data_IF_817590196201
#
_entry.id   IF_817590196201
#
_cell.length_a   1.000
_cell.length_b   1.000
_cell.length_c   1.000
_cell.angle_alpha   90.00
_cell.angle_beta   90.00
_cell.angle_gamma   90.00
#
_symmetry.space_group_name_H-M   'P 1'
#
loop_
_entity.id
_entity.type
_entity.pdbx_description
1 polymer ?
#
# COMPACT_ATOMS: atom_id res chain seq x y z
N UNK A 1 9.27 -9.42 6.93
CA UNK A 1 9.52 -8.38 7.30
C UNK A 1 9.49 -8.19 8.90
N UNK A 2 10.36 -7.18 9.26
CA UNK A 2 10.32 -7.17 10.81
C UNK A 2 8.96 -6.64 11.86
N UNK A 3 8.47 -7.59 12.29
CA UNK A 3 7.22 -7.30 12.65
C UNK A 3 7.45 -7.31 14.05
N UNK A 4 7.14 -5.23 14.98
CA UNK A 4 6.74 -5.49 16.31
C UNK A 4 5.83 -6.69 17.25
N UNK A 5 5.19 -7.61 16.02
CA UNK A 5 3.96 -8.39 16.86
C UNK A 5 4.69 -9.72 17.38
N UNK A 6 6.07 -10.10 17.19
CA UNK A 6 6.68 -11.02 17.95
C UNK A 6 7.93 -10.35 19.24
N UNK A 7 7.43 -8.81 19.48
CA UNK A 7 7.68 -8.27 20.19
C UNK A 7 7.32 -7.87 21.18
N UNK A 8 5.98 -7.54 21.18
CA UNK A 8 4.80 -7.27 22.41
C UNK A 8 5.02 -7.71 23.99
N UNK A 9 5.45 -9.30 24.14
CA UNK A 9 5.51 -9.79 25.27
C UNK A 9 6.71 -9.08 26.02
N UNK A 10 7.71 -8.18 25.69
CA UNK A 10 8.68 -7.42 26.00
C UNK A 10 8.31 -6.17 26.36
N UNK A 11 7.28 -5.07 26.22
CA UNK A 11 6.77 -4.17 26.23
C UNK A 11 5.18 -3.69 26.58
N UNK A 12 5.08 -3.88 27.70
CA UNK A 12 3.74 -3.27 28.18
C UNK A 12 3.11 -2.64 27.83
N UNK A 13 3.68 -1.21 27.37
CA UNK A 13 3.29 0.14 26.65
C UNK A 13 3.45 0.24 24.88
N UNK A 14 3.64 -1.32 24.31
CA UNK A 14 3.89 -0.96 22.94
C UNK A 14 2.20 -1.65 22.72
N UNK A 15 1.51 -0.71 21.52
CA UNK A 15 0.20 -1.26 20.55
C UNK A 15 0.80 -1.39 19.47
N UNK A 16 0.39 -2.36 18.71
CA UNK A 16 1.00 -2.69 17.25
C UNK A 16 -0.32 -2.67 16.49
N UNK A 17 -0.93 -1.73 15.89
CA UNK A 17 -1.70 -1.31 14.75
C UNK A 17 -1.77 -2.54 13.62
N UNK A 18 -2.89 -3.09 13.22
CA UNK A 18 -3.05 -3.99 11.58
C UNK A 18 -3.97 -3.56 10.96
N UNK A 19 -3.72 -3.19 9.50
CA UNK A 19 -4.98 -3.11 8.58
C UNK A 19 -5.39 -4.21 8.52
N UNK A 20 -6.79 -4.71 7.42
CA UNK A 20 -7.11 -5.47 6.58
C UNK A 20 -6.96 -5.00 5.52
N UNK A 21 -7.13 -3.58 5.13
CA UNK A 21 -6.90 -2.48 3.72
C UNK A 21 -5.70 -3.24 2.96
N UNK A 22 -4.76 -3.77 3.56
CA UNK A 22 -3.29 -3.92 2.73
C UNK A 22 -3.33 -5.99 2.37
N UNK A 23 -4.27 -6.33 3.23
CA UNK A 23 -4.55 -8.09 2.87
C UNK A 23 -5.45 -8.03 1.93
N UNK A 24 -5.65 -6.92 1.08
CA UNK A 24 -7.27 -6.68 -0.27
C UNK A 24 -8.23 -6.44 0.10
N UNK A 25 -8.64 -6.19 1.48
CA UNK A 25 -9.95 -6.18 1.81
C UNK A 25 -9.78 -4.62 2.72
N UNK A 26 -9.44 -3.41 1.71
CA UNK A 26 -9.67 -1.76 2.09
C UNK A 26 -11.48 -1.66 1.98
N UNK A 27 -12.28 -2.17 1.52
CA UNK A 27 -13.71 -2.42 1.38
C UNK A 27 -13.98 -2.56 3.03
N UNK A 28 -13.61 -3.03 3.62
CA UNK A 28 -14.21 -3.33 4.55
C UNK A 28 -14.14 -2.79 6.01
N UNK A 29 -13.11 -1.95 5.89
CA UNK A 29 -12.64 -0.62 6.76
C UNK A 29 -12.85 -1.49 8.29
N UNK A 30 -11.55 -2.22 8.24
CA UNK A 30 -11.30 -2.88 9.86
C UNK A 30 -9.63 -3.22 9.89
N UNK A 31 -9.56 -3.02 11.25
CA UNK A 31 -8.80 -3.33 11.84
C UNK A 31 -8.57 -4.16 13.17
N UNK A 32 -7.13 -4.23 13.38
CA UNK A 32 -7.16 -4.89 15.04
C UNK A 32 -6.00 -3.98 15.25
N UNK A 33 -6.08 -3.89 16.66
CA UNK A 33 -4.70 -3.88 18.00
C UNK A 33 -4.57 -4.91 18.87
N UNK A 34 -3.03 -5.40 18.86
CA UNK A 34 -2.88 -5.79 19.63
C UNK A 34 -1.80 -5.41 21.15
N UNK A 35 -1.60 -5.87 22.53
CA UNK A 35 -0.70 -5.52 23.29
C UNK A 35 -1.12 -6.33 24.35
N UNK A 36 -1.06 -5.44 25.37
CA UNK A 36 -0.55 -5.90 26.88
C UNK A 36 -2.29 -5.81 27.30
N UNK A 37 -3.18 -6.57 27.65
CA UNK A 37 -4.17 -6.60 27.79
C UNK A 37 -4.78 -5.68 28.83
N UNK A 38 -3.51 -5.16 29.95
CA UNK A 38 -4.55 -4.31 31.17
C UNK A 38 -4.69 -2.98 30.17
N UNK A 39 -3.93 -2.27 29.05
CA UNK A 39 -3.79 -1.27 28.19
C UNK A 39 -5.14 -1.60 27.07
N UNK A 40 -5.05 -2.67 26.40
CA UNK A 40 -6.51 -3.08 25.40
C UNK A 40 -7.70 -2.73 26.24
N UNK A 41 -7.93 -3.55 27.34
CA UNK A 41 -8.76 -3.01 28.52
C UNK A 41 -9.07 -1.60 28.32
N UNK A 42 -8.22 -0.67 28.95
CA UNK A 42 -8.71 0.53 28.92
C UNK A 42 -8.46 1.34 27.52
N UNK A 43 -8.21 0.91 26.50
CA UNK A 43 -8.87 1.56 25.30
C UNK A 43 -10.10 1.06 24.78
N UNK A 44 -10.70 -0.99 25.32
CA UNK A 44 -12.16 -0.57 24.36
C UNK A 44 -12.72 -0.01 25.70
N UNK A 45 -11.92 0.31 26.88
CA UNK A 45 -13.76 1.51 27.01
C UNK A 45 -14.32 2.46 26.54
N UNK A 46 -12.99 3.34 25.57
CA UNK A 46 -13.25 4.32 25.09
C UNK A 46 -13.99 4.05 23.20
N UNK A 47 -14.14 2.66 22.57
CA UNK A 47 -14.27 2.24 22.10
C UNK A 47 -15.56 2.06 21.44
N UNK A 48 -16.16 3.27 20.15
CA UNK A 48 -17.65 3.55 19.95
C UNK A 48 -18.51 1.79 19.99
N UNK A 49 -19.70 1.38 20.73
CA UNK A 49 -20.42 0.63 20.79
C UNK A 49 -20.84 0.92 18.80
N UNK A 50 -21.08 -0.67 18.53
CA UNK A 50 -21.86 -1.20 17.15
C UNK A 50 -20.57 -0.17 15.75
N UNK A 51 -18.83 -0.29 16.53
CA UNK A 51 -17.85 0.01 15.34
C UNK A 51 -17.69 -0.15 13.98
N UNK A 52 -18.38 -1.92 14.28
CA UNK A 52 -18.03 -2.56 13.09
C UNK A 52 -19.43 -3.14 12.89
N UNK A 53 -20.02 -2.97 11.30
CA UNK A 53 -21.07 -3.53 10.66
C UNK A 53 -21.20 -4.96 10.53
N UNK A 54 -22.18 -5.36 10.67
CA UNK A 54 -22.97 -6.75 10.74
C UNK A 54 -21.75 -7.47 9.40
N UNK A 55 -22.01 -6.75 8.30
CA UNK A 55 -21.61 -6.98 6.58
C UNK A 55 -20.09 -6.83 7.03
N UNK A 56 -19.39 -6.05 7.63
CA UNK A 56 -18.19 -5.99 7.06
C UNK A 56 -17.61 -7.02 8.21
N UNK A 57 -17.82 -7.80 8.73
CA UNK A 57 -17.97 -8.98 10.01
C UNK A 57 -17.90 -9.76 9.18
N UNK A 58 -18.94 -10.43 8.61
CA UNK A 58 -19.18 -11.47 7.74
C UNK A 58 -18.48 -11.48 6.72
N UNK A 59 -18.22 -10.48 6.02
CA UNK A 59 -16.79 -10.73 4.68
C UNK A 59 -15.76 -10.60 5.21
N UNK A 60 -15.38 -10.17 6.49
CA UNK A 60 -14.02 -9.94 7.11
C UNK A 60 -13.83 -11.53 7.29
N UNK A 61 -14.53 -12.57 8.04
CA UNK A 61 -14.23 -14.26 8.03
C UNK A 61 -14.69 -14.77 6.81
N UNK A 62 -15.43 -14.36 6.31
CA UNK A 62 -15.16 -15.24 4.53
C UNK A 62 -14.26 -15.01 3.95
N UNK A 63 -13.44 -13.79 4.02
CA UNK A 63 -12.06 -13.65 3.69
C UNK A 63 -11.17 -14.26 4.35
N UNK A 64 -11.25 -14.13 5.96
CA UNK A 64 -10.33 -15.15 6.31
C UNK A 64 -10.22 -16.52 5.68
N UNK A 65 -11.40 -16.85 5.92
CA UNK A 65 -11.37 -18.80 5.52
C UNK A 65 -10.80 -18.85 4.00
N UNK A 66 -10.65 -17.69 3.16
CA UNK A 66 -9.78 -18.21 1.79
C UNK A 66 -8.68 -17.25 1.70
N UNK A 67 -8.30 -17.54 3.16
CA UNK A 67 -6.50 -16.24 3.56
C UNK A 67 -5.51 -16.54 2.15
N UNK A 68 -5.44 -18.46 2.15
CA UNK A 68 -4.63 -18.68 1.24
C UNK A 68 -4.41 -18.06 -0.42
N UNK A 69 -5.99 -17.67 -0.65
CA UNK A 69 -6.08 -16.76 -2.30
C UNK A 69 -5.47 -15.54 -1.85
N UNK A 70 -5.52 -14.67 -0.74
CA UNK A 70 -5.05 -13.64 -0.76
C UNK A 70 -3.62 -13.53 -0.61
N UNK A 71 -3.14 -14.28 0.37
CA UNK A 71 -1.91 -14.78 0.39
C UNK A 71 -1.29 -14.90 -0.74
N UNK A 72 -1.32 -15.95 -1.82
CA UNK A 72 -1.27 -15.69 -3.21
C UNK A 72 -0.93 -14.42 -3.94
N UNK A 73 -2.04 -13.85 -3.89
CA UNK A 73 -2.01 -12.34 -4.38
C UNK A 73 -1.44 -11.61 -4.12
N UNK A 74 -1.08 -11.30 -2.85
CA UNK A 74 0.07 -10.49 -1.92
C UNK A 74 1.27 -10.96 -2.88
N UNK A 75 1.75 -12.24 -2.90
CA UNK A 75 2.68 -12.95 -3.10
C UNK A 75 3.18 -12.83 -4.51
N UNK A 76 2.34 -12.40 -5.95
CA UNK A 76 2.35 -11.79 -7.15
C UNK A 76 2.90 -10.23 -7.01
N UNK A 77 2.09 -9.46 -5.75
CA UNK A 77 2.20 -7.99 -5.70
C UNK A 77 3.80 -7.58 -5.38
N UNK A 78 4.14 -8.53 -4.62
CA UNK A 78 5.68 -8.71 -3.88
C UNK A 78 6.85 -8.89 -5.31
N UNK A 79 5.99 -9.53 -6.20
CA UNK A 79 7.13 -10.01 -7.39
C UNK A 79 7.08 -8.90 -8.30
N UNK A 80 5.93 -8.14 -8.58
CA UNK A 80 5.64 -7.35 -9.19
C UNK A 80 5.91 -6.11 -9.30
N UNK A 81 6.35 -5.66 -7.60
CA UNK A 81 6.81 -4.61 -6.97
C UNK A 81 8.48 -4.69 -7.14
N UNK A 82 8.66 -5.66 -7.26
CA UNK A 82 10.35 -6.28 -7.38
C UNK A 82 10.51 -5.71 -9.01
N UNK A 83 10.06 -6.38 -9.72
CA UNK A 83 10.38 -6.15 -10.69
C UNK A 83 9.85 -4.57 -11.65
N UNK A 84 9.03 -3.99 -11.42
CA UNK A 84 8.74 -2.43 -11.27
C UNK A 84 10.05 -1.79 -10.70
N UNK A 85 10.20 -1.78 -9.72
CA UNK A 85 11.28 -1.33 -9.04
C UNK A 85 13.12 -1.11 -9.91
N UNK A 86 13.04 -2.08 -10.63
CA UNK A 86 14.57 -2.65 -11.45
C UNK A 86 13.76 -1.35 -12.57
N UNK A 87 12.67 -2.00 -13.13
CA UNK A 87 12.34 -1.45 -14.48
C UNK A 87 12.48 0.47 -14.60
N UNK A 88 11.84 0.53 -12.92
CA UNK A 88 11.90 2.37 -13.37
C UNK A 88 13.80 2.84 -12.82
N UNK A 89 14.20 1.87 -12.30
CA UNK A 89 15.67 2.30 -11.52
C UNK A 89 16.51 2.57 -12.96
N UNK A 90 16.02 1.48 -14.04
CA UNK A 90 17.29 1.51 -15.21
C UNK A 90 16.50 2.18 -16.32
N UNK A 91 15.42 3.19 -15.91
CA UNK A 91 14.98 4.45 -16.66
C UNK A 91 16.42 5.97 -16.46
N UNK A 92 16.24 6.34 -17.59
CA UNK A 92 17.26 8.04 -17.17
C UNK A 92 16.29 9.11 -17.06
N UNK A 93 16.64 9.60 -15.77
CA UNK A 93 16.11 10.66 -15.56
C UNK A 93 14.99 10.43 -14.32
N UNK A 94 14.54 8.65 -14.23
CA UNK A 94 14.04 8.45 -12.86
C UNK A 94 14.54 8.37 -11.76
N UNK A 95 14.16 8.76 -9.96
CA UNK A 95 14.61 8.13 -9.46
C UNK A 95 13.03 7.29 -8.95
N UNK A 96 13.59 5.82 -8.14
CA UNK A 96 12.62 5.06 -7.95
C UNK A 96 13.12 4.69 -5.98
N UNK A 97 12.31 5.19 -5.61
CA UNK A 97 12.87 5.19 -4.20
C UNK A 97 12.02 3.54 -3.53
N UNK A 98 12.79 3.04 -2.57
CA UNK A 98 12.77 1.61 -1.83
C UNK A 98 11.53 1.71 -1.23
N UNK A 99 10.32 0.60 -1.51
CA UNK A 99 9.22 0.50 -1.00
C UNK A 99 9.20 -0.92 -0.80
N UNK A 100 8.11 -1.73 0.20
CA UNK A 100 8.01 -2.57 0.88
C UNK A 100 5.97 -2.79 0.27
N UNK A 101 5.76 -1.83 0.31
CA UNK A 101 4.26 -1.38 -0.10
C UNK A 101 3.66 -1.51 -1.44
N UNK A 102 2.06 -2.00 -1.55
CA UNK A 102 1.75 -2.01 -3.12
C UNK A 102 2.14 -0.56 -3.95
N UNK A 103 2.53 0.13 -3.68
CA UNK A 103 3.02 1.66 -4.14
C UNK A 103 4.55 1.85 -4.35
N UNK A 104 5.18 2.37 -5.46
CA UNK A 104 6.28 3.03 -5.10
C UNK A 104 6.83 4.54 -5.92
N UNK A 105 6.99 5.30 -4.66
CA UNK A 105 7.35 6.66 -5.09
C UNK A 105 8.49 6.77 -6.12
N UNK A 106 8.26 7.28 -7.26
CA UNK A 106 9.06 7.71 -8.08
C UNK A 106 9.66 9.26 -8.67
N UNK A 107 10.37 10.01 -8.36
CA UNK A 107 11.04 11.36 -8.76
C UNK A 107 11.01 11.27 -10.19
N UNK A 108 10.86 12.43 -11.06
CA UNK A 108 10.97 12.23 -12.55
C UNK A 108 11.43 13.49 -12.96
N UNK A 109 11.85 14.13 -14.07
CA UNK A 109 12.60 15.38 -14.46
C UNK A 109 11.04 16.53 -13.92
N UNK A 110 10.20 15.94 -14.90
CA UNK A 110 8.87 16.45 -14.89
C UNK A 110 7.37 16.08 -14.19
N UNK A 111 6.98 15.65 -12.97
CA UNK A 111 5.88 15.22 -12.65
C UNK A 111 4.82 15.30 -13.55
N UNK A 112 4.50 16.99 -13.95
CA UNK A 112 2.84 17.10 -14.41
C UNK A 112 3.19 17.15 -16.04
N UNK A 113 4.29 17.11 -16.67
CA UNK A 113 4.74 16.43 -18.08
C UNK A 113 3.80 15.13 -18.15
N UNK A 114 5.03 14.21 -17.17
CA UNK A 114 4.74 12.75 -16.78
C UNK A 114 3.53 12.10 -16.76
N UNK A 115 2.49 13.23 -15.97
CA UNK A 115 1.52 12.62 -15.03
C UNK A 115 0.41 12.97 -16.23
N UNK A 116 0.27 14.27 -16.99
CA UNK A 116 -0.77 14.30 -18.46
C UNK A 116 -0.31 13.22 -19.27
N UNK A 117 1.21 13.55 -19.54
CA UNK A 117 1.54 12.54 -20.40
C UNK A 117 0.67 11.15 -20.40
N UNK A 118 1.08 10.38 -19.08
CA UNK A 118 0.44 8.90 -18.93
C UNK A 118 -0.93 8.88 -18.61
N UNK A 119 -1.77 9.97 -17.92
CA UNK A 119 -2.97 10.30 -18.27
C UNK A 119 -3.72 10.19 -19.65
N UNK A 120 -3.14 10.68 -20.91
CA UNK A 120 -3.33 10.61 -22.35
C UNK A 120 -3.33 9.28 -23.00
N UNK A 121 -2.46 8.01 -21.88
CA UNK A 121 -2.29 6.97 -22.14
C UNK A 121 -3.30 5.97 -21.24
N UNK A 122 -4.13 6.44 -21.06
CA UNK A 122 -4.94 5.92 -20.32
C UNK A 122 -4.61 5.56 -19.04
N UNK A 123 -3.36 5.95 -18.38
CA UNK A 123 -2.74 5.37 -17.03
C UNK A 123 -3.05 6.34 -15.96
N UNK A 124 -3.58 6.49 -15.14
CA UNK A 124 -3.60 7.22 -13.94
C UNK A 124 -2.89 6.78 -12.94
N UNK A 125 -2.46 7.85 -12.29
CA UNK A 125 -1.16 7.14 -11.15
C UNK A 125 -1.61 8.55 -10.22
N UNK A 126 -1.17 8.80 -9.39
CA UNK A 126 -1.01 9.70 -8.50
C UNK A 126 0.40 10.82 -8.52
N UNK A 127 -0.10 12.15 -8.87
CA UNK A 127 0.30 13.75 -8.34
C UNK A 127 0.48 13.77 -7.28
N UNK A 128 1.99 13.86 -6.72
CA UNK A 128 1.98 14.51 -5.68
C UNK A 128 3.30 15.27 -4.97
N UNK A 129 3.47 15.87 -6.28
CA UNK A 129 4.15 16.99 -5.83
C UNK A 129 4.39 18.41 -5.58
N UNK A 130 2.86 18.71 -5.49
CA UNK A 130 2.31 19.64 -4.60
C UNK A 130 1.84 19.68 -2.92
N UNK A 131 2.44 18.33 -2.64
CA UNK A 131 2.32 18.01 -1.02
C UNK A 131 2.59 18.24 -0.03
N UNK A 132 4.36 18.76 -0.73
CA UNK A 132 5.45 19.22 0.18
C UNK A 132 6.50 19.24 -0.28
N UNK A 133 7.09 20.00 -0.30
CA UNK A 133 8.48 20.51 -0.95
C UNK A 133 9.82 18.92 -1.06
N UNK A 134 9.91 18.33 -0.67
CA UNK A 134 10.87 16.75 -0.40
C UNK A 134 10.02 16.11 -1.55
N UNK A 135 8.40 16.55 -2.09
CA UNK A 135 7.77 14.96 -2.92
C UNK A 135 8.09 16.57 -4.47
N UNK A 136 9.05 17.28 -4.63
CA UNK A 136 8.57 17.90 -5.64
C UNK A 136 8.99 17.21 -7.02
N UNK A 137 8.59 17.03 -8.25
CA UNK A 137 8.45 16.38 -9.52
C UNK A 137 8.09 14.66 -8.98
N UNK A 138 7.48 13.86 -8.12
CA UNK A 138 7.14 13.12 -7.43
C UNK A 138 5.91 12.60 -7.76
N UNK A 139 5.89 11.63 -8.49
CA UNK A 139 4.57 10.52 -9.21
C UNK A 139 4.21 9.55 -7.41
N UNK A 140 3.56 8.82 -7.66
CA UNK A 140 3.01 7.67 -6.60
C UNK A 140 2.58 6.62 -7.51
N UNK A 141 3.22 5.30 -7.81
CA UNK A 141 3.19 4.59 -8.93
C UNK A 141 2.03 3.50 -8.16
N UNK A 142 1.42 2.97 -8.46
CA UNK A 142 0.23 1.37 -7.94
C UNK A 142 1.07 0.17 -8.58
N UNK A 143 1.38 -0.71 -8.09
CA UNK A 143 1.66 -1.63 -8.04
C UNK A 143 0.26 -2.61 -8.34
N UNK A 144 0.19 -2.89 -9.85
CA UNK A 144 -1.07 -3.40 -10.50
C UNK A 144 -0.81 -4.84 -11.04
N UNK A 145 -1.11 -5.50 -11.85
CA UNK A 145 -1.34 -6.53 -12.57
C UNK A 145 0.01 -6.76 -13.32
N UNK A 146 0.91 -7.49 -13.92
CA UNK A 146 1.82 -8.24 -14.89
C UNK A 146 1.08 -6.86 -16.02
N UNK A 147 0.58 -7.12 -16.39
CA UNK A 147 -0.39 -6.48 -17.87
C UNK A 147 -0.77 -4.83 -17.26
N UNK A 148 -0.75 -4.56 -16.32
CA UNK A 148 -1.29 -3.04 -15.63
C UNK A 148 0.64 -2.28 -15.23
N UNK A 149 1.03 -3.12 -15.11
CA UNK A 149 2.41 -2.42 -14.95
C UNK A 149 3.18 -2.60 -16.18
N UNK A 150 3.49 -3.22 -17.19
CA UNK A 150 3.39 -3.28 -17.74
C UNK A 150 3.02 -2.02 -18.86
N UNK A 151 2.08 -1.66 -19.01
CA UNK A 151 1.30 -0.40 -19.49
C UNK A 151 1.81 0.70 -18.91
N UNK A 152 1.96 0.81 -17.74
CA UNK A 152 2.59 2.05 -16.80
C UNK A 152 3.76 2.30 -16.91
N UNK A 153 4.61 0.97 -17.30
CA UNK A 153 6.20 1.10 -17.40
C UNK A 153 6.66 1.71 -18.80
N UNK A 154 5.50 1.62 -20.23
CA UNK A 154 5.64 1.96 -21.30
C UNK A 154 5.12 3.53 -21.50
N UNK A 155 3.94 3.64 -20.87
CA UNK A 155 2.96 5.23 -20.72
C UNK A 155 4.27 5.94 -19.91
N UNK A 156 4.85 5.69 -18.87
CA UNK A 156 5.80 6.53 -17.82
C UNK A 156 6.58 6.81 -19.37
N UNK A 157 7.66 5.96 -20.23
CA UNK A 157 8.67 5.88 -20.41
C UNK A 157 8.59 6.88 -21.46
N UNK A 158 7.25 6.70 -22.61
CA UNK A 158 6.95 7.98 -23.30
C UNK A 158 6.10 9.39 -23.19
N UNK A 159 6.24 9.78 -22.00
CA UNK A 159 5.92 10.85 -21.14
C UNK A 159 6.62 11.35 -20.19
N UNK A 160 8.14 10.92 -20.16
CA UNK A 160 9.37 11.58 -20.22
C UNK A 160 10.07 12.27 -20.68
#
# INVERSE_FOLDING_TARGET
SKTWMQRMGQHEHVLVMRTLSKFGLAGVRLGYMAGAAALIDEIDKVRPPYNISVLNAEATLFALEHADEFARQAAILCEERARLQKALAAMAGVTAFPSEANMILVRVPDAKRAFEGMKQRGVLVKHIAGLHPLLANCLRLTVGTPEENTLMIDALKASL
#
